data_IF_258924103433
#
_entry.id   IF_258924103433
#
_cell.length_a   1.000
_cell.length_b   1.000
_cell.length_c   1.000
_cell.angle_alpha   90.00
_cell.angle_beta   90.00
_cell.angle_gamma   90.00
#
_symmetry.space_group_name_H-M   'P 1'
#
loop_
_entity.id
_entity.type
_entity.pdbx_description
1 polymer ?
#
# COMPACT_ATOMS: atom_id res chain seq x y z
N UNK A 1 71.61 -3.30 -11.18
CA UNK A 1 71.19 -1.69 -11.43
C UNK A 1 69.23 -1.94 -11.49
N UNK A 2 69.00 -1.79 -11.08
CA UNK A 2 67.35 -2.21 -11.28
C UNK A 2 66.98 -0.42 -11.89
N UNK A 3 66.46 -0.77 -12.92
CA UNK A 3 65.65 0.49 -13.89
C UNK A 3 63.95 -0.17 -14.08
N UNK A 4 63.19 -0.42 -13.17
CA UNK A 4 61.88 -0.04 -13.45
C UNK A 4 60.78 1.21 -14.07
N UNK A 5 60.72 1.36 -15.09
CA UNK A 5 59.82 2.21 -15.43
C UNK A 5 58.34 2.22 -15.29
N UNK A 6 57.78 2.65 -13.97
CA UNK A 6 56.42 2.71 -14.02
C UNK A 6 55.74 3.89 -14.39
N UNK A 7 55.04 3.46 -15.13
CA UNK A 7 54.44 4.68 -15.48
C UNK A 7 52.87 5.43 -14.87
N UNK A 8 52.49 6.29 -14.66
CA UNK A 8 51.46 6.48 -13.64
C UNK A 8 50.21 6.65 -14.54
N UNK A 9 49.65 5.65 -13.96
CA UNK A 9 47.73 5.74 -14.84
C UNK A 9 47.28 6.64 -14.02
N UNK A 10 46.97 7.66 -15.21
CA UNK A 10 46.50 9.16 -15.02
C UNK A 10 44.96 8.59 -14.92
N UNK A 11 44.84 7.89 -13.64
CA UNK A 11 42.85 7.67 -13.26
C UNK A 11 42.44 9.10 -12.96
N UNK A 12 42.43 10.17 -14.10
CA UNK A 12 41.55 11.50 -13.69
C UNK A 12 39.90 10.94 -14.49
N UNK A 13 38.64 11.74 -14.03
CA UNK A 13 37.74 10.79 -13.22
C UNK A 13 36.45 10.49 -14.19
N UNK A 14 36.17 9.16 -14.42
CA UNK A 14 34.61 9.35 -14.62
C UNK A 14 33.44 9.41 -13.95
N UNK A 15 33.81 9.73 -12.43
CA UNK A 15 32.82 10.73 -12.14
C UNK A 15 32.23 11.16 -12.03
N UNK A 16 33.51 12.71 -12.30
CA UNK A 16 33.10 14.07 -12.74
C UNK A 16 32.59 14.63 -13.88
N UNK A 17 33.07 13.27 -14.55
CA UNK A 17 32.40 13.94 -15.93
C UNK A 17 30.84 13.71 -16.76
N UNK A 18 30.48 12.37 -15.88
CA UNK A 18 29.09 11.99 -15.39
C UNK A 18 28.30 12.79 -14.86
N UNK A 19 28.94 13.47 -13.97
CA UNK A 19 28.10 14.65 -12.80
C UNK A 19 27.98 15.67 -13.31
N UNK A 20 29.05 16.10 -14.29
CA UNK A 20 28.52 17.63 -15.17
C UNK A 20 27.94 17.49 -16.23
N UNK A 21 28.28 16.20 -16.90
CA UNK A 21 26.96 15.85 -18.17
C UNK A 21 25.49 16.12 -17.82
N UNK A 22 25.43 15.11 -16.22
CA UNK A 22 23.81 15.22 -15.72
C UNK A 22 23.51 16.48 -15.10
N UNK A 23 24.26 17.16 -14.59
CA UNK A 23 23.90 18.67 -13.83
C UNK A 23 23.33 19.64 -15.39
N UNK A 24 24.71 19.49 -16.61
CA UNK A 24 24.18 20.76 -17.58
C UNK A 24 22.62 20.06 -18.22
N UNK A 25 22.17 18.68 -18.14
CA UNK A 25 21.03 17.96 -19.21
C UNK A 25 19.71 18.74 -18.02
N UNK A 26 19.86 18.47 -16.63
CA UNK A 26 18.65 19.25 -15.87
C UNK A 26 19.11 20.55 -15.76
N UNK A 27 19.63 21.29 -15.82
CA UNK A 27 19.70 22.93 -16.41
C UNK A 27 19.00 23.25 -17.22
N UNK A 28 19.63 22.41 -18.59
CA UNK A 28 18.84 23.07 -19.89
C UNK A 28 17.46 22.60 -19.81
N UNK A 29 17.27 21.58 -18.73
CA UNK A 29 15.71 21.00 -18.98
C UNK A 29 14.79 22.21 -18.25
N UNK A 30 15.27 23.11 -17.34
CA UNK A 30 14.66 23.95 -16.76
C UNK A 30 14.47 25.26 -17.93
N UNK A 31 15.92 26.03 -18.49
CA UNK A 31 16.08 26.85 -18.82
C UNK A 31 15.12 26.64 -20.47
N UNK A 32 15.00 25.45 -20.89
CA UNK A 32 14.76 25.43 -22.28
C UNK A 32 12.64 25.18 -21.44
N UNK A 33 11.91 25.15 -20.77
CA UNK A 33 10.96 25.02 -20.28
C UNK A 33 10.01 26.09 -20.64
N UNK A 34 8.65 25.20 -21.15
CA UNK A 34 7.75 26.65 -21.21
C UNK A 34 7.59 26.96 -19.84
N UNK A 35 7.59 28.63 -19.53
CA UNK A 35 7.35 29.14 -18.15
C UNK A 35 6.17 29.50 -18.72
N UNK A 36 5.03 29.82 -17.51
CA UNK A 36 3.60 30.73 -17.41
C UNK A 36 3.60 30.64 -16.37
N UNK A 37 2.09 32.24 -16.39
CA UNK A 37 2.07 32.46 -14.74
C UNK A 37 0.76 32.23 -14.99
N UNK A 38 0.03 32.10 -13.26
CA UNK A 38 -1.34 31.53 -13.04
C UNK A 38 -1.87 32.22 -11.92
N UNK A 39 -2.70 32.57 -11.62
CA UNK A 39 -3.28 33.02 -10.27
C UNK A 39 -3.25 31.79 -9.21
N UNK A 40 -3.93 31.07 -8.86
CA UNK A 40 -3.67 29.76 -8.72
C UNK A 40 -3.79 28.37 -9.08
N UNK A 41 -2.75 27.18 -8.60
CA UNK A 41 -2.90 26.43 -9.52
C UNK A 41 -3.58 25.36 -9.13
N UNK A 42 -4.43 24.52 -9.50
CA UNK A 42 -5.09 23.32 -9.12
C UNK A 42 -4.97 22.33 -9.47
N UNK A 43 -3.77 21.33 -8.33
CA UNK A 43 -4.07 20.08 -8.60
C UNK A 43 -4.49 19.07 -9.22
N UNK A 44 -4.10 18.30 -10.46
CA UNK A 44 -5.06 17.69 -11.39
C UNK A 44 -5.08 15.99 -10.31
N UNK A 45 -6.50 15.84 -10.07
CA UNK A 45 -6.48 14.31 -9.11
C UNK A 45 -6.02 13.63 -10.21
N UNK A 46 -5.32 13.14 -11.11
CA UNK A 46 -4.96 11.70 -11.62
C UNK A 46 -3.78 12.27 -12.28
N UNK A 47 -2.97 12.86 -11.94
CA UNK A 47 -1.78 13.25 -12.58
C UNK A 47 -0.46 12.93 -10.89
N UNK A 48 0.27 12.21 -11.70
CA UNK A 48 1.66 12.33 -10.64
C UNK A 48 1.74 13.35 -10.45
N UNK A 49 2.78 14.07 -9.05
CA UNK A 49 2.91 14.79 -8.46
C UNK A 49 4.18 14.58 -7.36
N UNK A 50 5.37 15.40 -6.80
CA UNK A 50 6.42 15.77 -5.96
C UNK A 50 5.94 17.03 -5.36
N UNK A 51 5.76 17.02 -3.59
CA UNK A 51 5.76 18.61 -3.73
C UNK A 51 6.42 18.68 -2.77
N UNK A 52 6.75 19.97 -2.46
CA UNK A 52 8.10 20.39 -0.89
C UNK A 52 7.40 21.40 -0.94
N UNK A 53 7.72 21.90 0.67
CA UNK A 53 7.56 22.68 1.26
C UNK A 53 7.63 24.05 0.68
N UNK A 54 7.33 25.43 1.05
CA UNK A 54 7.57 26.57 -0.17
C UNK A 54 8.91 27.02 0.76
N UNK A 55 9.99 27.57 -0.11
CA UNK A 55 11.30 27.49 0.10
C UNK A 55 12.18 26.70 -0.08
N UNK A 56 11.75 25.29 -0.05
CA UNK A 56 12.14 23.89 0.33
C UNK A 56 12.78 22.96 -0.91
N UNK A 57 13.92 22.76 -1.02
CA UNK A 57 13.84 21.01 -1.94
C UNK A 57 13.60 19.75 -1.12
N UNK A 58 13.21 19.76 0.02
CA UNK A 58 13.02 18.44 0.88
C UNK A 58 11.62 18.14 0.35
N UNK A 59 11.73 17.06 -0.34
CA UNK A 59 10.45 16.27 -0.51
C UNK A 59 9.80 15.90 0.86
N UNK A 60 8.02 17.15 0.50
CA UNK A 60 7.37 16.36 1.45
C UNK A 60 6.14 15.25 1.71
N UNK A 61 5.92 15.10 0.33
CA UNK A 61 5.09 14.22 0.03
C UNK A 61 5.48 13.90 -1.88
N UNK A 62 4.63 12.79 -2.41
CA UNK A 62 4.98 12.49 -3.53
C UNK A 62 3.76 11.62 -3.96
N UNK A 63 3.35 11.75 -5.42
CA UNK A 63 2.80 10.61 -6.11
C UNK A 63 3.49 10.93 -7.42
N UNK A 64 3.83 9.07 -7.09
CA UNK A 64 4.53 8.81 -8.08
C UNK A 64 4.14 7.78 -9.27
N UNK A 65 4.54 8.31 -10.49
CA UNK A 65 4.99 6.98 -11.67
C UNK A 65 5.70 5.94 -11.74
N UNK A 66 5.28 4.54 -11.42
CA UNK A 66 5.94 3.57 -11.45
C UNK A 66 7.84 3.93 -12.26
N UNK A 67 9.10 3.49 -11.82
CA UNK A 67 10.24 3.90 -12.99
C UNK A 67 10.09 3.00 -13.86
N UNK A 68 9.16 1.90 -13.79
CA UNK A 68 8.82 1.16 -15.06
C UNK A 68 8.16 1.62 -16.29
N UNK A 69 7.88 2.69 -15.83
CA UNK A 69 6.71 3.55 -16.96
C UNK A 69 7.27 4.91 -16.82
N UNK A 70 8.74 4.89 -16.78
CA UNK A 70 9.44 6.43 -17.01
C UNK A 70 9.02 6.67 -18.45
N UNK A 71 8.80 5.53 -19.46
CA UNK A 71 8.99 5.91 -20.72
C UNK A 71 7.38 5.98 -21.42
N UNK A 72 6.43 6.28 -20.27
CA UNK A 72 5.00 6.99 -20.37
C UNK A 72 4.41 8.81 -20.09
N UNK A 73 5.80 9.19 -19.38
CA UNK A 73 5.56 10.44 -19.21
C UNK A 73 5.74 11.31 -20.14
N UNK A 74 4.79 11.97 -20.30
CA UNK A 74 4.58 13.19 -21.53
C UNK A 74 5.22 14.56 -21.05
N UNK A 75 4.94 15.16 -19.63
CA UNK A 75 4.69 16.41 -19.57
C UNK A 75 5.14 16.49 -18.06
N UNK A 76 6.20 17.13 -17.53
CA UNK A 76 6.55 17.81 -16.53
C UNK A 76 6.60 19.05 -15.87
N UNK A 77 5.73 19.36 -15.15
CA UNK A 77 5.24 20.73 -14.61
C UNK A 77 5.89 21.03 -13.27
N UNK A 78 7.03 21.82 -13.20
CA UNK A 78 7.31 22.68 -12.35
C UNK A 78 6.28 23.73 -11.79
N UNK A 79 5.41 23.65 -10.17
CA UNK A 79 4.96 24.72 -10.02
C UNK A 79 5.35 25.33 -8.41
N UNK A 80 5.21 26.95 -8.45
CA UNK A 80 5.56 27.25 -7.46
C UNK A 80 5.04 28.50 -7.32
N UNK A 81 4.92 29.23 -5.92
CA UNK A 81 4.31 30.53 -6.23
C UNK A 81 5.73 31.55 -6.43
N UNK A 82 5.24 33.08 -6.63
CA UNK A 82 5.63 33.53 -6.74
C UNK A 82 6.88 34.59 -5.24
N UNK A 83 6.39 33.99 -4.08
CA UNK A 83 6.64 34.48 -3.29
C UNK A 83 7.83 34.00 -2.13
N UNK A 84 8.49 34.94 -2.03
CA UNK A 84 8.19 36.68 -1.58
C UNK A 84 8.41 37.26 -3.20
N UNK A 85 7.17 38.30 -3.00
CA UNK A 85 7.00 39.08 -4.42
C UNK A 85 8.95 39.61 -5.11
N UNK A 86 9.12 39.32 -6.11
CA UNK A 86 10.33 39.54 -7.33
C UNK A 86 11.36 38.69 -6.52
N UNK A 87 11.06 38.11 -5.70
CA UNK A 87 12.50 37.17 -5.67
C UNK A 87 13.20 35.92 -6.92
N UNK A 88 14.37 35.90 -7.17
CA UNK A 88 14.33 34.79 -8.28
C UNK A 88 14.82 33.76 -7.46
N UNK A 89 13.20 32.61 -7.75
CA UNK A 89 13.60 31.28 -7.55
C UNK A 89 14.68 30.35 -8.20
N UNK A 90 15.08 30.79 -9.06
CA UNK A 90 15.88 29.79 -9.80
C UNK A 90 16.86 28.97 -8.90
N UNK A 91 17.39 29.27 -8.18
CA UNK A 91 18.35 28.46 -7.51
C UNK A 91 17.42 27.12 -6.71
N UNK A 92 16.50 27.94 -5.90
CA UNK A 92 15.52 26.99 -5.69
C UNK A 92 14.93 26.01 -6.55
N UNK A 93 14.68 26.41 -7.81
CA UNK A 93 13.86 25.34 -8.62
C UNK A 93 14.55 24.26 -9.03
N UNK A 94 16.18 24.80 -9.08
CA UNK A 94 16.67 23.67 -9.63
C UNK A 94 17.35 22.68 -8.81
N UNK A 95 17.48 22.88 -7.21
CA UNK A 95 17.52 22.57 -6.59
C UNK A 95 16.44 21.30 -5.79
N UNK A 96 15.01 21.58 -6.69
CA UNK A 96 14.19 21.10 -6.24
C UNK A 96 14.30 19.82 -8.19
N UNK A 97 14.18 20.47 -8.81
CA UNK A 97 14.77 19.66 -10.34
C UNK A 97 16.00 18.45 -9.66
N UNK A 98 17.26 18.85 -9.15
CA UNK A 98 17.79 17.79 -8.10
C UNK A 98 17.32 16.27 -7.56
N UNK A 99 16.35 17.36 -6.86
CA UNK A 99 15.32 16.50 -5.55
C UNK A 99 14.33 15.21 -6.65
N UNK A 100 14.21 16.05 -7.62
CA UNK A 100 12.98 15.33 -8.68
C UNK A 100 13.82 14.07 -9.28
N UNK A 101 14.97 14.07 -9.83
CA UNK A 101 16.19 12.82 -10.14
C UNK A 101 16.36 12.22 -8.85
N UNK A 102 16.36 12.35 -7.77
CA UNK A 102 16.28 11.14 -6.60
C UNK A 102 15.19 10.07 -6.47
N UNK A 103 14.53 11.02 -7.06
CA UNK A 103 13.02 10.40 -7.02
C UNK A 103 12.33 9.80 -8.88
N UNK A 104 12.84 10.02 -9.88
CA UNK A 104 12.37 9.62 -11.03
C UNK A 104 14.11 9.68 -11.55
N UNK A 105 14.48 8.31 -11.33
CA UNK A 105 15.85 8.06 -11.80
C UNK A 105 15.96 8.36 -13.33
N UNK A 106 17.04 8.70 -14.10
CA UNK A 106 16.84 8.69 -15.47
C UNK A 106 15.90 9.70 -16.36
N UNK A 107 15.15 10.50 -15.62
CA UNK A 107 13.98 11.16 -16.34
C UNK A 107 14.42 12.41 -17.05
N UNK A 108 15.78 12.93 -16.93
CA UNK A 108 16.26 14.10 -17.61
C UNK A 108 16.81 13.41 -19.21
N UNK A 109 17.21 12.40 -19.63
CA UNK A 109 17.38 11.77 -20.21
C UNK A 109 16.34 11.37 -21.33
N UNK A 110 15.07 11.16 -20.82
CA UNK A 110 14.11 11.05 -21.56
C UNK A 110 14.00 11.95 -22.75
N UNK A 111 13.97 11.47 -23.55
CA UNK A 111 13.43 12.22 -25.12
C UNK A 111 11.84 12.34 -25.04
N UNK A 112 11.50 13.39 -25.60
CA UNK A 112 10.00 13.72 -26.00
C UNK A 112 8.88 14.59 -24.67
N UNK A 113 9.86 14.53 -23.58
CA UNK A 113 9.42 15.30 -22.30
C UNK A 113 8.88 16.65 -22.25
N UNK A 114 7.69 17.26 -22.39
CA UNK A 114 7.56 18.05 -22.35
C UNK A 114 7.70 19.12 -21.12
N UNK A 115 8.71 19.90 -20.66
CA UNK A 115 9.02 20.59 -19.46
C UNK A 115 8.15 21.84 -19.41
N UNK A 116 7.94 22.14 -17.97
CA UNK A 116 7.20 23.47 -17.97
C UNK A 116 7.59 24.02 -16.57
N UNK A 117 7.18 25.06 -16.57
CA UNK A 117 7.32 25.89 -15.32
C UNK A 117 6.25 26.79 -15.24
N UNK A 118 4.96 26.57 -13.79
CA UNK A 118 4.20 27.45 -13.85
C UNK A 118 4.55 28.28 -12.03
N UNK A 119 4.54 29.73 -12.51
CA UNK A 119 4.53 30.60 -11.67
C UNK A 119 2.95 31.17 -10.73
N UNK A 120 2.67 30.88 -9.76
CA UNK A 120 1.26 31.18 -8.98
C UNK A 120 1.85 32.48 -8.31
N UNK A 121 0.94 33.53 -8.44
CA UNK A 121 1.02 35.30 -8.25
C UNK A 121 -0.40 35.28 -7.32
N UNK A 122 -1.05 34.46 -7.01
CA UNK A 122 -2.50 35.22 -6.03
C UNK A 122 -2.06 35.44 -4.69
N UNK A 123 -1.03 34.29 -3.98
CA UNK A 123 -0.37 34.48 -2.66
C UNK A 123 -0.03 35.93 -2.33
N UNK A 124 -0.04 36.67 -1.32
CA UNK A 124 -0.13 37.98 -0.50
C UNK A 124 0.76 38.01 0.70
N UNK A 125 1.08 36.71 1.57
CA UNK A 125 1.48 36.49 2.74
C UNK A 125 2.11 35.05 2.18
N UNK A 126 3.13 34.88 3.35
CA UNK A 126 3.58 33.56 3.51
C UNK A 126 2.57 32.46 3.98
N UNK A 127 1.60 32.75 4.32
CA UNK A 127 0.62 31.74 4.97
C UNK A 127 -0.23 31.40 4.02
N UNK A 128 -0.89 32.09 2.66
CA UNK A 128 -1.50 32.04 1.85
C UNK A 128 -0.31 31.15 0.53
N UNK A 129 0.95 31.81 0.23
CA UNK A 129 1.85 31.09 -0.18
C UNK A 129 1.95 29.95 0.22
N UNK A 130 2.41 29.13 1.80
CA UNK A 130 2.36 28.03 2.05
C UNK A 130 1.24 26.77 1.97
N UNK A 131 0.36 27.53 2.16
CA UNK A 131 -1.13 26.86 1.35
C UNK A 131 -1.08 26.59 0.26
N UNK A 132 -0.67 27.06 -1.03
CA UNK A 132 -0.43 26.62 -2.23
C UNK A 132 0.45 25.47 -2.02
N UNK A 133 0.15 24.70 -3.67
CA UNK A 133 0.66 23.56 -4.49
C UNK A 133 2.61 24.31 -4.82
N UNK A 134 3.25 23.82 -3.85
CA UNK A 134 4.82 23.97 -4.82
C UNK A 134 5.58 22.29 -4.75
N UNK A 135 5.74 22.12 -6.49
CA UNK A 135 6.24 20.54 -6.69
C UNK A 135 5.93 20.34 -8.68
N UNK A 136 6.48 19.68 -8.17
CA UNK A 136 6.38 18.97 -10.00
C UNK A 136 4.84 18.03 -10.11
N UNK A 137 4.32 18.27 -11.21
CA UNK A 137 3.15 17.29 -11.89
C UNK A 137 3.54 16.64 -13.00
N UNK A 138 3.25 15.54 -12.69
CA UNK A 138 3.76 14.78 -13.88
C UNK A 138 2.77 14.13 -14.74
N UNK A 139 2.68 14.15 -16.15
CA UNK A 139 1.60 13.29 -16.80
C UNK A 139 2.01 12.50 -17.47
N UNK A 140 1.25 11.42 -17.70
CA UNK A 140 1.20 10.30 -18.54
C UNK A 140 0.88 10.44 -19.92
N UNK A 141 1.39 10.09 -20.91
CA UNK A 141 1.33 9.64 -22.06
C UNK A 141 -0.64 9.08 -22.58
N UNK A 142 -1.04 8.03 -21.63
CA UNK A 142 -2.19 7.31 -21.42
C UNK A 142 -2.78 8.03 -19.82
N UNK A 143 -3.89 8.74 -19.86
CA UNK A 143 -4.53 9.07 -18.51
C UNK A 143 -4.33 7.50 -17.76
N UNK A 144 -4.56 8.07 -16.12
CA UNK A 144 -3.86 6.91 -15.26
C UNK A 144 -5.36 5.98 -15.21
N UNK A 145 -6.79 5.97 -15.45
CA UNK A 145 -7.68 5.41 -15.35
C UNK A 145 -7.96 4.97 -17.12
N UNK A 146 -7.13 5.11 -18.17
CA UNK A 146 -6.88 4.02 -18.83
C UNK A 146 -5.58 2.76 -18.98
N UNK A 147 -4.74 3.41 -18.26
CA UNK A 147 -3.86 2.40 -17.51
C UNK A 147 -4.27 1.74 -16.13
N UNK A 148 -5.45 2.13 -15.12
CA UNK A 148 -6.32 1.03 -14.61
C UNK A 148 -6.81 -0.11 -15.50
N UNK A 149 -7.70 0.19 -16.35
CA UNK A 149 -8.40 -0.46 -17.45
C UNK A 149 -7.32 -1.25 -17.88
N UNK A 150 -6.12 -1.13 -18.56
CA UNK A 150 -5.36 -1.15 -19.59
C UNK A 150 -4.97 -2.75 -17.68
N UNK A 151 -4.25 -2.79 -17.03
CA UNK A 151 -4.52 -3.49 -15.69
C UNK A 151 -4.88 -4.62 -15.86
N UNK A 152 -6.43 -3.92 -15.67
CA UNK A 152 -7.93 -4.60 -15.23
C UNK A 152 -8.24 -5.98 -16.29
N UNK A 153 -8.02 -5.36 -17.99
CA UNK A 153 -7.80 -5.91 -19.04
C UNK A 153 -6.62 -7.08 -19.85
N UNK A 154 -5.25 -6.79 -18.25
CA UNK A 154 -4.05 -7.46 -18.22
C UNK A 154 -4.79 -8.67 -17.71
N UNK A 155 -5.46 -9.14 -16.45
CA UNK A 155 -5.71 -9.92 -15.81
C UNK A 155 -6.59 -10.80 -16.55
N UNK A 156 -6.74 -12.62 -16.47
CA UNK A 156 -7.45 -13.21 -17.00
C UNK A 156 -9.29 -12.97 -16.24
N UNK A 157 -9.96 -12.85 -17.43
CA UNK A 157 -11.59 -12.44 -17.39
C UNK A 157 -12.22 -13.40 -16.29
N UNK A 158 -11.92 -14.53 -16.31
CA UNK A 158 -12.49 -15.60 -15.10
C UNK A 158 -12.31 -15.08 -14.08
N UNK A 159 -10.84 -14.61 -13.64
CA UNK A 159 -10.52 -13.79 -12.26
C UNK A 159 -10.82 -12.73 -12.13
N UNK A 160 -10.87 -11.93 -13.22
CA UNK A 160 -11.67 -10.88 -13.19
C UNK A 160 -13.65 -10.50 -12.45
N UNK A 161 -13.72 -11.78 -12.57
CA UNK A 161 -15.09 -12.32 -12.32
C UNK A 161 -15.30 -12.50 -10.71
N UNK A 162 -14.31 -13.20 -10.62
CA UNK A 162 -13.90 -13.76 -8.74
C UNK A 162 -13.48 -12.80 -8.02
N UNK A 163 -13.00 -11.87 -8.50
CA UNK A 163 -12.15 -10.05 -8.08
C UNK A 163 -13.33 -9.33 -7.68
N UNK A 164 -14.35 -9.30 -8.62
CA UNK A 164 -15.25 -8.05 -8.67
C UNK A 164 -16.45 -8.43 -8.29
N UNK A 165 -16.76 -9.91 -7.74
CA UNK A 165 -17.93 -9.79 -6.93
C UNK A 165 -17.91 -10.20 -5.42
N UNK A 166 -18.06 -9.02 -4.77
CA UNK A 166 -17.46 -8.95 -3.24
C UNK A 166 -19.47 -8.72 -2.93
N UNK A 167 -18.87 -9.71 -1.46
CA UNK A 167 -20.58 -9.70 -0.70
C UNK A 167 -20.50 -8.42 -0.14
N UNK A 168 -20.06 -7.73 0.69
CA UNK A 168 -20.01 -6.25 0.61
C UNK A 168 -18.96 -5.68 0.34
N UNK A 169 -18.67 -4.26 1.13
CA UNK A 169 -17.98 -3.32 0.29
C UNK A 169 -16.66 -2.69 1.74
N UNK A 170 -16.79 -3.90 2.80
CA UNK A 170 -15.81 -3.95 3.93
C UNK A 170 -14.29 -3.29 3.84
N UNK A 171 -13.53 -4.08 3.01
CA UNK A 171 -12.37 -3.70 2.37
C UNK A 171 -11.92 -2.02 2.44
N UNK A 172 -12.69 -1.39 1.64
CA UNK A 172 -13.39 -0.47 0.84
C UNK A 172 -13.33 0.69 1.97
N UNK A 173 -14.73 0.34 2.52
CA UNK A 173 -14.99 0.98 3.56
C UNK A 173 -13.85 1.46 4.50
N UNK A 174 -13.17 0.35 5.39
CA UNK A 174 -12.54 0.81 6.50
C UNK A 174 -11.19 1.35 5.35
N UNK A 175 -11.07 1.22 4.09
CA UNK A 175 -10.03 1.68 4.35
C UNK A 175 -10.48 3.90 3.94
N UNK A 176 -11.09 4.07 3.41
CA UNK A 176 -11.76 5.77 3.41
C UNK A 176 -12.03 5.96 4.76
N UNK A 177 -12.41 5.29 5.95
CA UNK A 177 -12.64 5.62 7.13
C UNK A 177 -11.34 6.01 7.68
N UNK A 178 -10.24 5.15 7.40
CA UNK A 178 -8.70 4.96 8.64
C UNK A 178 -7.51 5.40 7.59
N UNK A 179 -7.51 5.25 6.84
CA UNK A 179 -6.51 5.15 6.43
C UNK A 179 -6.04 6.51 6.19
N UNK A 180 -6.67 7.51 6.05
CA UNK A 180 -6.51 8.87 6.63
C UNK A 180 -5.26 9.51 7.76
N UNK A 181 -5.62 8.38 8.65
CA UNK A 181 -5.12 8.37 9.89
C UNK A 181 -3.72 8.14 10.02
N UNK A 182 -3.33 6.65 8.87
CA UNK A 182 -2.26 5.97 9.30
C UNK A 182 -1.19 6.54 7.76
N UNK A 183 0.07 6.02 8.74
CA UNK A 183 1.26 6.80 8.26
C UNK A 183 2.11 5.18 7.64
N UNK A 184 2.28 5.85 6.43
CA UNK A 184 3.38 4.56 5.70
C UNK A 184 3.53 3.14 6.38
N UNK A 185 1.81 2.51 5.81
CA UNK A 185 1.74 1.18 6.57
C UNK A 185 2.17 -0.08 5.76
N UNK A 186 2.42 -0.82 5.88
CA UNK A 186 2.67 -2.37 4.68
C UNK A 186 1.12 -3.04 5.42
N UNK A 187 0.40 -3.90 4.15
CA UNK A 187 -0.45 -4.15 4.31
C UNK A 187 -0.12 -5.78 3.92
N UNK A 188 -0.86 -6.50 4.87
CA UNK A 188 -0.71 -7.86 4.88
C UNK A 188 -1.73 -8.66 4.39
N UNK A 189 -2.17 -9.19 3.08
CA UNK A 189 -3.37 -9.69 3.17
C UNK A 189 -3.48 -11.32 2.62
N UNK A 190 -4.85 -11.39 2.97
CA UNK A 190 -5.10 -13.05 2.76
C UNK A 190 -5.44 -13.62 0.98
N UNK A 191 -4.79 -13.70 0.81
CA UNK A 191 -5.10 -14.15 -1.17
C UNK A 191 -5.28 -15.64 -1.16
N UNK A 192 -6.20 -16.10 -0.23
CA UNK A 192 -7.23 -17.19 -0.74
C UNK A 192 -8.44 -17.01 -1.14
N UNK A 193 -9.21 -18.48 -1.86
CA UNK A 193 -10.46 -17.46 -3.25
C UNK A 193 -11.27 -16.90 -2.30
N UNK A 194 -11.59 -17.04 -0.82
CA UNK A 194 -12.49 -16.67 -0.51
C UNK A 194 -12.55 -14.63 -0.80
N UNK A 195 -11.27 -14.28 -0.36
CA UNK A 195 -10.02 -13.11 -0.15
C UNK A 195 -10.03 -11.99 -0.87
N UNK A 196 -10.31 -13.13 -2.55
CA UNK A 196 -10.36 -12.22 -3.61
C UNK A 196 -10.79 -10.61 -3.95
N UNK A 197 -11.82 -10.90 -3.60
CA UNK A 197 -12.86 -9.56 -3.98
C UNK A 197 -12.76 -8.44 -2.85
N UNK A 198 -12.00 -8.56 -1.42
CA UNK A 198 -11.84 -8.09 -0.53
C UNK A 198 -10.71 -6.77 -0.66
N UNK A 199 -9.58 -8.44 -1.30
CA UNK A 199 -7.88 -7.89 -1.80
C UNK A 199 -8.42 -6.56 -2.77
N UNK A 200 -9.47 -7.02 -4.03
CA UNK A 200 -9.28 -6.26 -4.87
C UNK A 200 -9.87 -5.25 -4.60
N UNK A 201 -11.04 -5.13 -3.53
CA UNK A 201 -11.42 -3.58 -3.27
C UNK A 201 -10.12 -2.69 -2.66
N UNK A 202 -9.07 -3.15 -1.74
CA UNK A 202 -8.00 -2.41 -1.69
C UNK A 202 -7.36 -1.64 -2.19
N UNK A 203 -6.86 -2.66 -3.48
CA UNK A 203 -6.67 -1.95 -4.61
C UNK A 203 -7.35 -1.10 -5.22
N UNK A 204 -8.76 -0.81 -5.62
CA UNK A 204 -9.37 -0.04 -6.20
C UNK A 204 -9.43 0.97 -5.14
N UNK A 205 -9.65 1.26 -4.00
CA UNK A 205 -9.39 2.15 -3.01
C UNK A 205 -8.15 2.66 -3.15
N UNK A 206 -6.94 1.87 -3.28
CA UNK A 206 -5.38 2.37 -3.34
C UNK A 206 -5.01 3.21 -4.65
N UNK A 207 -5.83 2.81 -5.35
CA UNK A 207 -6.13 3.46 -6.79
C UNK A 207 -6.87 4.94 -7.15
N UNK A 208 -7.87 4.56 -6.59
CA UNK A 208 -8.53 5.80 -6.28
C UNK A 208 -8.05 6.99 -5.85
N UNK A 209 -7.04 6.31 -4.42
CA UNK A 209 -6.77 7.30 -3.25
C UNK A 209 -5.18 7.17 -2.92
N UNK A 210 -4.33 6.74 -4.53
CA UNK A 210 -2.97 6.76 -4.31
C UNK A 210 -2.37 7.88 -3.88
N UNK A 211 -3.08 9.24 -4.28
CA UNK A 211 -1.96 10.31 -3.91
C UNK A 211 -2.39 10.55 -1.96
N UNK A 212 -3.02 9.92 -1.60
CA UNK A 212 -2.82 9.91 0.07
C UNK A 212 -3.27 8.37 0.48
N UNK A 213 -2.44 7.59 -0.32
CA UNK A 213 -2.65 6.24 0.24
C UNK A 213 -1.49 6.07 0.66
N UNK A 214 -1.43 5.58 2.61
CA UNK A 214 -0.43 5.48 3.64
C UNK A 214 0.03 4.28 3.22
N UNK A 215 -0.71 3.63 1.94
CA UNK A 215 0.55 2.31 1.90
C UNK A 215 1.67 1.79 0.53
N UNK A 216 2.33 1.81 1.51
CA UNK A 216 4.37 1.59 1.04
C UNK A 216 4.72 0.08 0.20
N UNK A 217 3.38 -1.31 0.53
CA UNK A 217 4.24 -2.65 0.63
C UNK A 217 2.82 -3.36 0.78
N UNK A 218 3.12 -4.09 -0.01
CA UNK A 218 1.65 -5.04 -0.02
C UNK A 218 2.69 -6.49 0.64
N UNK A 219 2.14 -7.58 0.98
CA UNK A 219 2.37 -8.69 1.38
C UNK A 219 1.15 -9.70 1.38
N UNK A 220 1.20 -10.81 0.84
CA UNK A 220 0.21 -11.85 0.53
C UNK A 220 0.89 -12.61 0.69
N UNK A 221 -0.32 -13.70 1.40
CA UNK A 221 -0.18 -15.24 1.76
C UNK A 221 -1.02 -16.02 0.78
N UNK A 222 -1.46 -17.18 0.69
CA UNK A 222 -2.17 -18.24 0.23
C UNK A 222 -2.29 -19.38 0.58
N UNK A 223 -1.78 -19.33 1.85
CA UNK A 223 -1.37 -20.79 2.96
C UNK A 223 -0.54 -22.26 2.55
N UNK A 224 0.38 -21.73 2.17
CA UNK A 224 1.47 -22.66 1.55
C UNK A 224 1.36 -23.17 0.36
N UNK A 225 0.85 -22.72 -1.07
CA UNK A 225 1.30 -23.13 -2.31
C UNK A 225 1.03 -24.27 -2.59
N UNK A 226 -0.48 -25.12 -1.90
CA UNK A 226 -1.06 -25.84 -2.50
C UNK A 226 -0.81 -26.93 -1.53
N UNK A 227 0.97 -26.73 -0.58
CA UNK A 227 0.86 -27.66 0.54
C UNK A 227 -0.52 -28.51 0.77
N UNK A 228 -0.70 -29.89 1.12
CA UNK A 228 -1.64 -30.76 1.49
C UNK A 228 -1.17 -29.82 3.80
N UNK A 229 -2.83 -30.11 4.07
CA UNK A 229 -2.90 -30.00 5.58
C UNK A 229 -1.80 -30.05 6.43
N UNK A 230 -0.85 -31.58 6.41
CA UNK A 230 -0.37 -32.42 7.10
C UNK A 230 1.22 -31.63 6.35
N UNK A 231 1.38 -30.77 5.56
CA UNK A 231 3.00 -30.11 5.03
C UNK A 231 2.75 -28.77 5.90
N UNK A 232 1.91 -28.43 6.15
CA UNK A 232 1.49 -27.08 6.94
C UNK A 232 2.29 -26.77 7.99
N UNK A 233 3.40 -26.74 8.84
CA UNK A 233 4.08 -26.88 9.43
C UNK A 233 4.26 -25.55 9.91
N UNK A 234 3.40 -25.29 11.30
CA UNK A 234 3.26 -23.95 12.17
C UNK A 234 5.18 -23.31 11.90
N UNK A 235 4.82 -21.90 11.24
CA UNK A 235 6.36 -21.32 10.79
C UNK A 235 7.17 -21.30 9.60
N UNK A 236 6.45 -22.21 8.76
CA UNK A 236 7.22 -23.15 7.66
C UNK A 236 6.11 -23.40 6.84
N UNK A 237 4.67 -22.88 6.94
CA UNK A 237 4.33 -23.26 6.19
C UNK A 237 3.75 -22.29 4.69
N UNK A 238 4.73 -21.08 4.60
CA UNK A 238 5.04 -20.16 3.32
C UNK A 238 4.20 -19.98 2.11
N UNK A 239 3.73 -19.84 1.35
CA UNK A 239 3.44 -19.31 0.52
C UNK A 239 2.91 -17.73 0.63
N UNK A 240 3.92 -16.95 1.01
CA UNK A 240 4.44 -15.58 1.13
C UNK A 240 4.82 -14.54 0.16
N UNK A 241 4.14 -13.75 -0.27
CA UNK A 241 5.07 -13.10 -1.39
C UNK A 241 4.73 -11.42 -1.21
N UNK A 242 5.91 -10.25 -1.62
CA UNK A 242 5.93 -9.13 -1.18
C UNK A 242 6.00 -8.77 -2.95
N UNK A 243 5.18 -7.32 -2.55
CA UNK A 243 5.76 -6.70 -3.90
C UNK A 243 5.44 -4.57 -3.13
N UNK A 244 6.17 -4.01 -4.22
CA UNK A 244 6.04 -2.48 -3.44
C UNK A 244 4.32 -2.14 -3.62
N UNK A 245 3.76 -1.07 -3.83
CA UNK A 245 2.74 -0.38 -3.47
C UNK A 245 2.95 0.43 -4.60
N UNK A 246 4.45 0.74 -5.25
CA UNK A 246 4.24 1.73 -6.48
C UNK A 246 3.81 1.56 -7.81
N UNK A 247 3.52 0.16 -7.95
CA UNK A 247 2.64 -0.28 -9.34
C UNK A 247 1.78 -1.21 -9.04
N UNK A 248 0.69 -0.76 -9.18
CA UNK A 248 -0.89 -1.83 -9.01
C UNK A 248 -0.68 -2.77 -10.54
N UNK A 249 -0.24 -2.78 -11.30
CA UNK A 249 0.38 -3.45 -12.40
C UNK A 249 0.53 -4.24 -11.87
N UNK A 250 1.72 -4.13 -11.25
CA UNK A 250 3.06 -5.29 -10.58
C UNK A 250 2.20 -5.72 -9.22
N UNK A 251 1.41 -5.45 -8.70
CA UNK A 251 0.46 -6.02 -7.35
C UNK A 251 -0.66 -7.35 -8.05
N UNK A 252 -0.98 -6.69 -9.51
CA UNK A 252 -2.18 -7.06 -9.91
C UNK A 252 -1.43 -8.35 -10.92
N UNK A 253 -0.13 -8.05 -10.97
CA UNK A 253 0.46 -9.62 -11.44
C UNK A 253 0.96 -10.42 -10.92
N UNK A 254 1.36 -10.20 -9.61
CA UNK A 254 1.88 -10.75 -8.28
C UNK A 254 0.57 -11.45 -7.91
N UNK A 255 -0.34 -10.81 -7.76
CA UNK A 255 -1.82 -11.85 -6.99
C UNK A 255 -2.32 -13.46 -8.25
N UNK A 256 -2.31 -12.83 -9.32
CA UNK A 256 -2.29 -13.67 -10.46
C UNK A 256 -1.12 -14.66 -10.43
N UNK A 257 -0.09 -14.41 -9.95
CA UNK A 257 0.76 -15.64 -9.95
C UNK A 257 1.13 -16.61 -9.07
N UNK A 258 0.17 -15.84 -7.55
CA UNK A 258 0.13 -16.42 -6.43
C UNK A 258 -1.28 -17.31 -6.59
N UNK A 259 -2.04 -16.98 -6.93
CA UNK A 259 -3.60 -17.98 -7.21
C UNK A 259 -2.91 -19.03 -8.11
N UNK A 260 -1.99 -19.41 -9.02
CA UNK A 260 -1.73 -20.14 -9.88
C UNK A 260 -0.82 -21.44 -9.27
N UNK A 261 -0.26 -20.79 -8.20
CA UNK A 261 0.48 -21.32 -6.84
C UNK A 261 -0.11 -22.09 -5.83
N UNK A 262 -1.54 -21.38 -5.70
CA UNK A 262 -3.22 -21.88 -4.56
C UNK A 262 -3.40 -20.64 -4.29
N UNK A 263 -4.85 -21.45 -3.91
CA UNK A 263 -5.92 -20.25 -3.54
C UNK A 263 -6.06 -20.99 -1.72
N UNK A 264 -5.30 -21.60 -1.28
CA UNK A 264 -5.96 -21.42 0.20
C UNK A 264 -5.83 -23.48 -0.03
N UNK A 265 -6.62 -24.03 1.11
CA UNK A 265 -6.88 -25.49 1.13
C UNK A 265 -7.69 -25.67 2.37
N UNK A 266 -7.58 -26.21 3.46
CA UNK A 266 -7.71 -26.31 4.57
C UNK A 266 -7.98 -25.09 5.13
N UNK A 267 -9.44 -24.84 6.11
CA UNK A 267 -10.10 -23.72 6.65
C UNK A 267 -8.67 -22.73 7.67
N UNK A 268 -7.95 -23.36 8.17
CA UNK A 268 -7.50 -22.32 9.08
C UNK A 268 -6.14 -21.95 8.37
N UNK A 269 -5.45 -20.52 8.34
CA UNK A 269 -4.67 -20.02 7.44
C UNK A 269 -3.30 -19.69 8.58
N UNK A 270 -2.45 -18.86 7.72
CA UNK A 270 -0.97 -18.98 8.03
C UNK A 270 -0.54 -17.70 8.20
N UNK A 271 -1.90 -16.76 8.55
CA UNK A 271 -1.95 -15.15 9.41
C UNK A 271 -0.47 -15.05 9.72
N UNK A 272 -0.12 -15.17 10.63
CA UNK A 272 0.92 -14.74 11.67
C UNK A 272 2.49 -14.63 10.91
N UNK A 273 2.18 -15.67 9.96
CA UNK A 273 4.16 -16.52 9.46
C UNK A 273 3.79 -14.93 8.64
N UNK A 274 2.65 -14.65 7.92
CA UNK A 274 2.73 -13.48 6.99
C UNK A 274 3.20 -12.19 7.88
N UNK A 275 2.65 -11.63 9.22
CA UNK A 275 2.94 -10.68 9.62
C UNK A 275 4.24 -10.77 10.42
N UNK A 276 4.67 -12.05 10.43
CA UNK A 276 6.30 -12.43 10.93
C UNK A 276 7.11 -11.82 9.93
N UNK A 277 6.42 -12.11 8.59
CA UNK A 277 7.66 -12.14 7.53
C UNK A 277 6.98 -10.49 6.97
N UNK A 278 6.18 -9.78 7.29
CA UNK A 278 5.93 -8.53 7.24
C UNK A 278 7.03 -7.70 7.63
N UNK A 279 6.86 -7.95 9.10
CA UNK A 279 8.05 -7.51 10.45
C UNK A 279 9.41 -7.86 9.98
N UNK A 280 9.90 -8.37 9.60
CA UNK A 280 11.67 -8.97 9.45
C UNK A 280 11.57 -8.13 7.87
N UNK A 281 10.82 -7.94 7.07
CA UNK A 281 11.15 -7.30 6.11
C UNK A 281 10.99 -6.12 5.91
N UNK A 282 9.94 -5.38 6.19
CA UNK A 282 10.47 -3.66 6.98
C UNK A 282 10.04 -3.67 7.91
N UNK A 283 11.52 -3.17 8.86
CA UNK A 283 11.38 -3.09 10.12
C UNK A 283 11.86 -1.72 10.09
N UNK A 284 11.47 -0.39 9.22
CA UNK A 284 10.80 0.46 9.52
C UNK A 284 9.63 1.09 10.10
N UNK A 285 8.56 -0.16 9.32
CA UNK A 285 7.16 0.12 9.71
C UNK A 285 6.97 0.34 10.57
N UNK A 286 5.56 1.26 11.06
CA UNK A 286 5.59 1.25 12.48
C UNK A 286 4.47 0.65 12.79
N UNK A 287 3.73 0.27 11.80
CA UNK A 287 1.97 -0.63 12.02
C UNK A 287 1.98 -1.38 10.83
N UNK A 288 1.21 -2.06 11.02
CA UNK A 288 1.03 -3.46 9.74
C UNK A 288 -0.66 -3.08 9.97
N UNK A 289 -1.52 -3.70 8.89
CA UNK A 289 -2.77 -3.99 8.31
C UNK A 289 -2.67 -5.34 7.81
N UNK A 290 -3.30 -5.96 8.60
CA UNK A 290 -3.84 -7.25 8.37
C UNK A 290 -5.22 -7.25 7.48
N UNK A 291 -5.49 -7.66 6.51
CA UNK A 291 -6.86 -8.13 5.78
C UNK A 291 -7.21 -9.60 5.36
N UNK A 292 -7.65 -10.51 6.61
CA UNK A 292 -7.85 -11.34 6.91
C UNK A 292 -9.54 -12.12 6.73
N UNK A 293 -9.58 -13.23 6.84
CA UNK A 293 -10.80 -13.88 6.47
C UNK A 293 -11.60 -14.22 8.18
N UNK A 294 -12.82 -13.68 8.19
CA UNK A 294 -13.12 -14.07 9.58
C UNK A 294 -13.94 -15.03 9.80
N UNK A 295 -13.59 -16.03 8.87
CA UNK A 295 -14.57 -17.37 8.60
C UNK A 295 -13.04 -18.63 8.83
N UNK A 296 -11.99 -18.16 8.64
CA UNK A 296 -10.68 -18.70 8.87
C UNK A 296 -9.90 -18.54 10.01
N UNK A 297 -9.53 -19.40 11.13
CA UNK A 297 -8.75 -19.97 11.85
C UNK A 297 -7.11 -18.88 11.91
N UNK A 298 -6.52 -18.87 12.74
CA UNK A 298 -5.27 -18.16 12.55
C UNK A 298 -4.64 -19.94 13.09
N UNK A 299 -4.08 -20.43 12.23
CA UNK A 299 -3.39 -21.43 11.97
C UNK A 299 -2.48 -21.43 13.40
N UNK A 300 -1.66 -20.34 13.11
CA UNK A 300 0.16 -20.30 13.77
C UNK A 300 0.02 -19.32 14.81
N UNK A 301 -1.20 -19.17 15.81
CA UNK A 301 -1.16 -18.38 16.92
C UNK A 301 -0.21 -18.88 17.88
N UNK A 302 0.77 -19.96 18.10
CA UNK A 302 2.04 -20.14 18.64
C UNK A 302 3.10 -19.03 18.18
N UNK A 303 2.74 -18.29 16.90
CA UNK A 303 3.66 -17.42 16.38
C UNK A 303 3.90 -16.26 17.04
N UNK A 304 2.21 -15.54 18.14
CA UNK A 304 1.61 -14.51 18.36
C UNK A 304 2.76 -13.92 18.92
N UNK A 305 3.28 -14.33 19.86
CA UNK A 305 4.54 -13.65 21.13
C UNK A 305 5.80 -13.38 20.51
N UNK A 306 5.81 -13.51 18.91
CA UNK A 306 6.86 -12.74 18.42
C UNK A 306 6.70 -11.45 17.53
N UNK A 307 5.46 -11.30 17.22
CA UNK A 307 5.27 -9.73 16.93
C UNK A 307 4.99 -9.03 18.18
N UNK A 308 5.53 -7.85 17.14
CA UNK A 308 5.79 -6.62 17.99
C UNK A 308 5.17 -5.33 17.92
N UNK A 309 5.03 -5.32 16.69
CA UNK A 309 4.01 -4.17 16.54
C UNK A 309 2.56 -4.33 16.12
N UNK A 310 1.71 -3.21 16.38
CA UNK A 310 0.66 -3.25 16.39
C UNK A 310 0.15 -3.39 14.67
N UNK A 311 -0.84 -4.76 14.84
CA UNK A 311 -1.90 -4.93 13.73
C UNK A 311 -3.10 -4.46 13.70
N UNK A 312 -3.76 -3.48 12.60
CA UNK A 312 -4.37 -3.19 13.05
C UNK A 312 -5.49 -4.54 12.11
N UNK A 313 -6.29 -4.79 12.02
CA UNK A 313 -7.47 -5.92 11.62
C UNK A 313 -8.79 -5.54 10.79
N UNK A 314 -8.37 -5.76 9.28
CA UNK A 314 -9.84 -5.79 8.74
C UNK A 314 -10.40 -7.27 8.50
N UNK A 315 -11.98 -7.32 9.32
CA UNK A 315 -12.42 -8.35 8.61
C UNK A 315 -13.75 -8.30 8.37
N UNK A 316 -13.51 -8.54 7.05
CA UNK A 316 -14.86 -8.47 6.11
C UNK A 316 -15.97 -10.00 6.58
N UNK A 317 -17.10 -9.14 5.80
CA UNK A 317 -18.12 -10.41 6.54
C UNK A 317 -18.29 -10.66 7.85
N UNK A 318 -17.90 -9.87 8.89
CA UNK A 318 -17.93 -9.68 10.26
C UNK A 318 -19.73 -9.86 10.86
N UNK A 319 -20.26 -10.45 10.26
CA UNK A 319 -21.49 -10.20 10.43
C UNK A 319 -22.75 -11.76 11.68
N UNK A 320 -22.93 -11.18 12.29
CA UNK A 320 -23.54 -12.66 13.70
C UNK A 320 -24.58 -13.54 12.46
N UNK A 321 -24.33 -14.66 12.76
CA UNK A 321 -25.18 -15.55 12.00
C UNK A 321 -25.65 -16.25 12.79
N UNK A 322 -27.38 -16.34 12.49
CA UNK A 322 -28.20 -17.22 12.97
C UNK A 322 -28.36 -18.40 12.15
N UNK A 323 -28.24 -19.95 12.94
CA UNK A 323 -28.32 -21.02 12.30
C UNK A 323 -29.11 -22.23 12.82
N UNK A 324 -30.31 -22.82 12.61
CA UNK A 324 -30.96 -23.23 13.45
C UNK A 324 -31.14 -22.70 14.97
N UNK A 325 -31.65 -21.41 15.03
CA UNK A 325 -32.12 -20.41 16.64
C UNK A 325 -31.01 -20.44 16.88
N UNK A 326 -29.76 -20.76 16.85
CA UNK A 326 -28.46 -20.27 17.54
C UNK A 326 -27.80 -19.04 16.55
N UNK A 327 -27.45 -17.91 17.47
CA UNK A 327 -26.38 -17.06 16.94
C UNK A 327 -25.01 -17.70 16.96
N UNK A 328 -24.18 -17.28 16.55
CA UNK A 328 -22.81 -17.52 16.17
C UNK A 328 -22.26 -16.40 16.35
N UNK A 329 -21.09 -16.02 17.27
CA UNK A 329 -20.48 -14.85 16.70
C UNK A 329 -19.84 -14.82 15.98
N UNK A 330 -19.93 -13.43 15.20
CA UNK A 330 -18.89 -13.34 13.83
C UNK A 330 -17.54 -13.27 14.00
N UNK A 331 -16.98 -13.18 15.04
CA UNK A 331 -15.42 -12.78 15.05
C UNK A 331 -14.68 -14.01 15.65
N UNK A 332 -13.98 -14.48 14.83
CA UNK A 332 -12.94 -15.58 15.64
C UNK A 332 -12.25 -14.66 16.15
N UNK A 333 -11.84 -15.71 17.79
CA UNK A 333 -11.37 -15.04 19.03
C UNK A 333 -10.07 -15.09 18.69
N UNK A 334 -9.40 -15.07 17.69
CA UNK A 334 -7.98 -15.29 17.31
C UNK A 334 -7.59 -14.16 17.05
N UNK A 335 -8.01 -12.78 16.21
CA UNK A 335 -8.38 -11.82 15.66
C UNK A 335 -7.93 -10.71 17.20
N UNK A 336 -9.17 -11.40 17.95
CA UNK A 336 -9.16 -10.14 19.61
C UNK A 336 -7.87 -10.45 19.86
N UNK A 337 -7.03 -11.66 20.11
CA UNK A 337 -6.15 -11.90 21.21
C UNK A 337 -5.02 -11.15 20.24
N UNK A 338 -4.84 -11.05 18.72
CA UNK A 338 -3.87 -10.50 17.63
C UNK A 338 -3.95 -9.07 17.91
N UNK A 339 -5.23 -8.32 17.94
CA UNK A 339 -5.31 -7.08 18.65
C UNK A 339 -5.08 -6.85 19.43
N UNK A 340 -5.12 -7.59 20.47
CA UNK A 340 -5.07 -6.67 22.45
C UNK A 340 -3.46 -7.12 22.60
N UNK A 341 -3.06 -8.12 22.08
CA UNK A 341 -1.50 -8.53 22.29
C UNK A 341 -0.61 -7.40 21.33
N UNK A 342 -0.92 -7.06 20.24
CA UNK A 342 -0.13 -5.98 19.45
C UNK A 342 -0.33 -4.09 19.92
N UNK A 343 -1.70 -3.79 21.03
CA UNK A 343 -1.73 -2.88 20.47
C UNK A 343 -2.28 -2.22 19.66
N UNK A 344 -3.13 -3.39 18.64
CA UNK A 344 -3.68 -3.01 17.49
C UNK A 344 -4.86 -2.91 17.85
N UNK A 345 -6.04 -2.93 16.14
CA UNK A 345 -7.05 -2.74 16.66
C UNK A 345 -7.87 -3.86 15.40
N UNK A 346 -9.32 -3.68 15.64
CA UNK A 346 -10.14 -4.65 14.59
C UNK A 346 -11.43 -3.55 13.98
N UNK A 347 -11.32 -3.78 12.36
CA UNK A 347 -11.91 -3.04 11.77
C UNK A 347 -13.05 -4.00 11.01
N UNK A 348 -13.97 -3.70 10.96
CA UNK A 348 -15.58 -4.27 10.38
C UNK A 348 -16.03 -3.21 9.13
N UNK A 349 -17.02 -3.61 8.90
CA UNK A 349 -17.63 -2.90 7.66
C UNK A 349 -18.32 -1.21 8.23
N UNK A 350 -18.73 -1.78 9.69
CA UNK A 350 -19.68 -0.25 9.64
C UNK A 350 -18.98 0.11 11.92
N UNK A 351 -18.17 -0.68 12.32
CA UNK A 351 -18.02 -0.40 13.57
C UNK A 351 -16.10 -0.63 14.02
N UNK A 352 -15.71 0.07 14.38
CA UNK A 352 -14.34 -0.24 14.47
C UNK A 352 -14.09 -0.30 16.20
N UNK A 353 -13.00 -0.92 16.57
CA UNK A 353 -12.61 -1.01 18.31
C UNK A 353 -11.24 -1.04 18.37
N UNK A 354 -10.80 0.28 18.28
CA UNK A 354 -9.63 0.69 18.15
C UNK A 354 -8.59 0.61 20.04
N UNK A 355 -9.90 0.62 20.95
CA UNK A 355 -8.61 0.82 22.50
C UNK A 355 -8.95 -0.74 22.95
N UNK A 356 -8.06 -0.61 23.85
CA UNK A 356 -8.22 -2.20 24.60
C UNK A 356 -9.63 -2.11 25.52
N UNK A 357 -10.17 -0.95 25.76
CA UNK A 357 -10.97 -1.34 26.70
C UNK A 357 -12.36 -2.27 25.69
N UNK A 358 -12.38 -1.38 24.60
CA UNK A 358 -13.31 -1.93 23.29
C UNK A 358 -13.38 -3.35 22.88
N UNK A 359 -11.72 -3.18 22.93
CA UNK A 359 -11.38 -5.04 22.29
C UNK A 359 -11.73 -5.93 23.99
N UNK A 360 -11.51 -5.53 24.79
CA UNK A 360 -12.20 -6.55 25.99
C UNK A 360 -13.31 -6.71 26.32
N UNK A 361 -13.87 -5.30 25.82
CA UNK A 361 -15.89 -5.42 25.71
C UNK A 361 -16.00 -6.14 24.19
N UNK A 362 -15.60 -6.25 23.25
CA UNK A 362 -15.72 -7.02 22.16
C UNK A 362 -15.56 -8.43 22.34
N UNK A 363 -14.09 -8.96 22.87
CA UNK A 363 -13.99 -10.17 23.48
C UNK A 363 -14.82 -10.82 24.41
N UNK A 364 -15.36 -10.31 25.96
CA UNK A 364 -16.20 -10.73 26.69
C UNK A 364 -17.92 -10.77 25.66
N UNK A 365 -18.09 -10.36 24.84
CA UNK A 365 -19.69 -10.27 23.67
C UNK A 365 -19.54 -11.31 23.00
N UNK A 366 -18.28 -12.14 22.75
CA UNK A 366 -18.08 -12.89 21.81
C UNK A 366 -17.88 -14.15 22.73
N UNK A 367 -17.25 -14.49 23.68
CA UNK A 367 -16.92 -15.92 24.61
C UNK A 367 -18.29 -15.59 24.89
N UNK A 368 -19.06 -14.94 25.36
CA UNK A 368 -20.79 -15.23 26.18
C UNK A 368 -21.57 -15.68 24.85
N UNK A 369 -21.28 -15.32 23.25
CA UNK A 369 -22.03 -16.09 22.43
C UNK A 369 -21.36 -17.29 22.19
N UNK A 370 -20.36 -17.45 22.11
CA UNK A 370 -19.75 -18.57 21.68
C UNK A 370 -19.89 -19.68 23.14
N UNK A 371 -20.20 -19.58 24.32
CA UNK A 371 -21.28 -20.09 25.35
C UNK A 371 -22.06 -20.82 25.24
N UNK A 372 -23.37 -19.94 24.53
CA UNK A 372 -24.16 -19.71 24.42
C UNK A 372 -24.78 -20.75 23.55
N UNK A 373 -23.86 -20.38 21.92
CA UNK A 373 -24.00 -21.56 21.11
C UNK A 373 -23.47 -22.80 21.42
N UNK A 374 -22.45 -22.97 22.44
CA UNK A 374 -22.12 -23.94 22.56
C UNK A 374 -23.01 -25.16 23.30
N UNK A 375 -23.52 -24.48 24.59
CA UNK A 375 -24.82 -25.00 25.40
C UNK A 375 -25.84 -25.29 24.55
N UNK A 376 -26.38 -24.67 23.40
CA UNK A 376 -27.17 -24.82 22.72
C UNK A 376 -27.29 -26.51 21.88
N UNK A 377 -26.24 -26.17 21.35
CA UNK A 377 -25.30 -27.37 20.42
C UNK A 377 -25.04 -28.51 21.36
N UNK A 378 -24.78 -28.70 22.12
CA UNK A 378 -24.53 -29.42 22.92
C UNK A 378 -25.68 -30.58 23.34
N UNK A 379 -27.05 -29.34 23.73
CA UNK A 379 -28.26 -29.75 24.26
C UNK A 379 -29.00 -30.71 23.07
N UNK A 380 -28.46 -30.45 21.80
CA UNK A 380 -29.08 -30.90 20.39
C UNK A 380 -28.45 -31.95 19.90
N UNK A 381 -27.06 -31.97 19.86
CA UNK A 381 -26.48 -33.35 19.51
C UNK A 381 -25.14 -32.94 20.76
N UNK A 382 -24.85 -33.99 21.26
CA UNK A 382 -23.55 -34.14 22.22
C UNK A 382 -22.53 -33.98 21.38
N UNK A 383 -22.21 -34.77 20.25
CA UNK A 383 -20.99 -35.20 19.28
C UNK A 383 -20.57 -33.99 18.16
N UNK A 384 -20.98 -33.07 18.35
CA UNK A 384 -21.08 -31.90 17.49
C UNK A 384 -20.11 -31.02 17.95
N UNK A 385 -18.75 -30.86 17.23
CA UNK A 385 -18.05 -29.51 17.49
C UNK A 385 -18.55 -28.33 17.06
N UNK A 386 -18.92 -27.78 18.10
CA UNK A 386 -19.43 -26.20 17.51
C UNK A 386 -18.24 -25.54 16.53
N UNK A 387 -17.28 -25.94 16.54
CA UNK A 387 -15.96 -24.85 15.74
C UNK A 387 -16.07 -25.52 14.52
N UNK A 388 -16.34 -26.70 13.92
CA UNK A 388 -17.05 -26.82 12.74
C UNK A 388 -18.18 -26.62 11.96
N UNK A 389 -19.30 -26.21 13.17
CA UNK A 389 -20.65 -26.03 12.50
C UNK A 389 -20.50 -24.42 12.16
N UNK A 390 -19.52 -23.63 12.58
CA UNK A 390 -18.82 -22.08 12.64
C UNK A 390 -18.75 -21.65 11.18
N UNK A 391 -17.89 -23.05 10.55
CA UNK A 391 -17.31 -22.76 9.31
C UNK A 391 -17.95 -23.06 7.96
N UNK A 392 -19.34 -24.16 8.10
CA UNK A 392 -19.85 -25.05 7.47
C UNK A 392 -20.86 -23.77 7.07
N UNK A 393 -21.16 -22.55 6.41
CA UNK A 393 -22.09 -21.71 5.42
C UNK A 393 -22.93 -22.78 4.61
#
# INVERSE_FOLDING_TARGET
>A
MKGKFLFPLLLLPYAFLANAQTTDILMQSYDEAIHQQVGTYRLPKHKGWVQFPIGSSDIAKRYLVDPAHLHQVSTIELVYTDYPKGMDMRELNLSRFRALRTVLPGIFQQPGIRWRVTRQTDPNDAKEATAMFHGFVITLKNNLQSFQEQVLDSIPQNIQKEMVEAPDSTTYAVFERKAPGWNEVVIISDWTLSMYSYTWQLLQWHLENYIHSPIIHFVFFNDGDRKSTHQKQIGKTGGIYKTSSQSVATVARLMYHIRKRGNGGDRPENDLEAVLYAQRSYPSADEFVLIADDWSKVRDMELLTYIKRPVRIVLPEAQPIVKEGAVYPWLIQEYIKLALHTGGSIHTKSQDYESKEELLALKKWVDERYAKAKTYWKKRDPWVDINTLLIER
#
